data_IF_734453780740
#
_entry.id   IF_734453780740
#
_cell.length_a   1.000
_cell.length_b   1.000
_cell.length_c   1.000
_cell.angle_alpha   90.00
_cell.angle_beta   90.00
_cell.angle_gamma   90.00
#
_symmetry.space_group_name_H-M   'P 1'
#
loop_
_entity.id
_entity.type
_entity.pdbx_description
1 polymer ?
#
# COMPACT_ATOMS: atom_id res chain seq x y z
N UNK A 1 -6.25 -64.42 -27.58
CA UNK A 1 -4.63 -62.96 -27.63
C UNK A 1 -5.93 -61.42 -27.61
N UNK A 2 -7.48 -61.64 -28.05
CA UNK A 2 -7.89 -60.30 -28.00
C UNK A 2 -8.38 -59.15 -26.55
N UNK A 3 -8.41 -60.04 -25.48
CA UNK A 3 -8.72 -59.39 -24.39
C UNK A 3 -7.62 -58.62 -23.60
N UNK A 4 -6.78 -58.72 -23.75
CA UNK A 4 -5.57 -58.03 -23.00
C UNK A 4 -5.15 -56.90 -23.86
N UNK A 5 -5.13 -56.37 -24.95
CA UNK A 5 -4.93 -54.99 -25.78
C UNK A 5 -6.14 -54.51 -25.41
N UNK A 6 -7.37 -54.56 -24.74
CA UNK A 6 -8.45 -53.76 -23.94
C UNK A 6 -8.08 -53.06 -23.01
N UNK A 7 -7.79 -54.01 -22.40
CA UNK A 7 -6.69 -53.07 -20.53
C UNK A 7 -6.06 -52.14 -20.61
N UNK A 8 -4.71 -52.36 -21.42
CA UNK A 8 -3.74 -51.42 -21.53
C UNK A 8 -5.04 -49.77 -22.00
N UNK A 9 -5.26 -49.87 -23.30
CA UNK A 9 -6.18 -48.77 -23.68
C UNK A 9 -6.65 -47.94 -23.01
N UNK A 10 -7.51 -48.24 -22.22
CA UNK A 10 -8.69 -47.86 -20.94
C UNK A 10 -7.62 -47.71 -19.91
N UNK A 11 -6.16 -48.36 -19.23
CA UNK A 11 -5.62 -47.48 -18.14
C UNK A 11 -4.76 -46.01 -19.02
N UNK A 12 -4.35 -46.16 -20.51
CA UNK A 12 -3.61 -45.13 -20.81
C UNK A 12 -5.05 -43.88 -20.94
N UNK A 13 -6.61 -43.92 -21.30
CA UNK A 13 -7.49 -43.33 -21.48
C UNK A 13 -7.91 -41.96 -19.62
N UNK A 14 -7.31 -42.79 -18.73
CA UNK A 14 -7.93 -42.53 -17.27
C UNK A 14 -6.30 -42.12 -16.97
N UNK A 15 -5.76 -41.89 -17.71
CA UNK A 15 -4.50 -41.06 -16.72
C UNK A 15 -3.83 -39.98 -17.62
N UNK A 16 -5.01 -39.74 -19.07
CA UNK A 16 -4.80 -38.25 -19.26
C UNK A 16 -5.61 -37.30 -19.08
N UNK A 17 -6.75 -37.51 -18.27
CA UNK A 17 -7.82 -36.89 -17.86
C UNK A 17 -7.54 -36.05 -16.25
N UNK A 18 -6.19 -36.56 -15.88
CA UNK A 18 -5.78 -35.93 -14.42
C UNK A 18 -5.05 -34.78 -14.95
N UNK A 19 -4.37 -34.19 -15.74
CA UNK A 19 -3.69 -33.41 -16.36
C UNK A 19 -4.09 -32.03 -16.53
N UNK A 20 -5.53 -31.67 -16.61
CA UNK A 20 -5.86 -30.24 -16.96
C UNK A 20 -6.47 -29.40 -15.96
N UNK A 21 -5.71 -30.00 -14.69
CA UNK A 21 -6.18 -28.81 -13.77
C UNK A 21 -5.39 -27.59 -13.33
N UNK A 22 -4.21 -28.02 -14.44
CA UNK A 22 -3.09 -26.39 -14.48
C UNK A 22 -3.84 -25.34 -14.76
N UNK A 23 -4.07 -24.30 -14.06
CA UNK A 23 -4.04 -22.82 -14.04
C UNK A 23 -4.42 -21.47 -13.88
N UNK A 24 -5.34 -21.90 -13.37
CA UNK A 24 -6.90 -20.73 -13.61
C UNK A 24 -7.29 -20.58 -11.78
N UNK A 25 -6.36 -20.36 -10.65
CA UNK A 25 -6.54 -20.37 -9.68
C UNK A 25 -7.52 -18.29 -9.89
N UNK A 26 -9.08 -18.70 -9.27
CA UNK A 26 -10.04 -18.06 -9.07
C UNK A 26 -9.14 -16.49 -8.20
N UNK A 27 -9.61 -15.35 -8.68
CA UNK A 27 -8.67 -14.33 -8.07
C UNK A 27 -9.29 -14.41 -6.11
N UNK A 28 -9.05 -13.84 -5.30
CA UNK A 28 -8.84 -13.68 -4.30
C UNK A 28 -9.73 -13.09 -4.26
N UNK A 29 -10.88 -13.02 -2.77
CA UNK A 29 -12.29 -12.55 -2.69
C UNK A 29 -11.31 -11.27 -1.39
N UNK A 30 -12.38 -10.38 -1.13
CA UNK A 30 -12.34 -8.86 -0.75
C UNK A 30 -12.15 -9.41 0.91
N UNK A 31 -12.91 -10.51 1.61
CA UNK A 31 -12.86 -11.26 2.93
C UNK A 31 -11.29 -12.01 2.72
N UNK A 32 -11.22 -12.86 2.01
CA UNK A 32 -9.67 -13.67 1.53
C UNK A 32 -8.60 -12.82 2.29
N UNK A 33 -8.72 -11.49 1.08
CA UNK A 33 -6.83 -10.63 0.64
C UNK A 33 -7.20 -9.82 2.27
N UNK A 34 -8.08 -9.65 2.76
CA UNK A 34 -8.15 -9.08 3.99
C UNK A 34 -7.38 -9.45 5.34
N UNK A 35 -7.65 -10.72 5.13
CA UNK A 35 -7.55 -11.92 5.92
C UNK A 35 -6.27 -12.81 5.77
N UNK A 36 -5.47 -12.01 4.36
CA UNK A 36 -4.26 -12.32 3.93
C UNK A 36 -3.22 -11.94 4.81
N UNK A 37 -3.67 -10.78 5.23
CA UNK A 37 -1.99 -9.37 5.08
C UNK A 37 -2.29 -8.84 6.42
N UNK A 38 -1.50 -8.72 7.85
CA UNK A 38 -1.46 -8.08 8.66
C UNK A 38 -0.45 -6.61 8.49
N UNK A 39 -1.12 -5.42 9.06
CA UNK A 39 -0.45 -4.45 8.54
C UNK A 39 0.50 -3.92 10.03
N UNK A 40 1.84 -3.60 10.03
CA UNK A 40 2.58 -3.58 10.92
C UNK A 40 3.15 -3.03 11.28
N UNK A 41 4.03 -2.17 12.02
CA UNK A 41 4.83 -1.10 12.35
C UNK A 41 4.41 0.12 11.59
N UNK A 42 2.88 0.53 11.75
CA UNK A 42 2.66 1.74 11.09
C UNK A 42 2.92 2.98 11.89
N UNK A 43 3.75 4.14 11.07
CA UNK A 43 4.24 5.29 11.40
C UNK A 43 3.39 6.39 10.55
N UNK A 44 2.42 7.37 10.57
CA UNK A 44 2.10 8.63 9.86
C UNK A 44 2.55 9.25 10.25
N UNK A 45 3.15 10.58 9.08
CA UNK A 45 3.67 11.78 9.53
C UNK A 45 3.55 12.62 7.95
N UNK A 46 3.93 13.84 8.30
CA UNK A 46 3.77 15.15 7.20
C UNK A 46 5.19 14.96 6.59
N UNK A 47 5.72 14.89 5.73
CA UNK A 47 6.77 15.22 4.48
C UNK A 47 6.64 16.08 3.70
N UNK A 48 7.94 16.47 3.43
CA UNK A 48 8.49 17.58 2.46
C UNK A 48 8.00 17.17 0.99
N UNK A 49 6.94 17.39 0.28
CA UNK A 49 6.63 17.36 -0.81
C UNK A 49 7.63 18.62 -2.03
N UNK A 50 7.57 20.39 -1.10
CA UNK A 50 8.29 20.62 -2.16
C UNK A 50 8.61 21.87 -1.45
N UNK A 51 9.59 22.41 -1.16
CA UNK A 51 10.48 23.65 -0.28
C UNK A 51 11.43 24.11 -1.65
N UNK A 52 11.09 25.66 -1.61
CA UNK A 52 11.82 26.79 -1.61
C UNK A 52 12.14 27.94 -1.33
N UNK A 53 13.36 28.47 -1.14
CA UNK A 53 13.82 29.12 0.15
C UNK A 53 13.39 30.59 -0.78
N UNK A 54 13.09 30.93 -2.06
CA UNK A 54 13.12 32.13 -2.63
C UNK A 54 12.03 31.52 -3.72
N UNK A 55 11.40 32.46 -4.25
CA UNK A 55 10.03 32.40 -3.02
C UNK A 55 9.75 31.44 -1.98
N UNK A 56 9.60 32.05 -1.16
CA UNK A 56 9.39 30.84 0.15
C UNK A 56 7.87 30.14 0.10
N UNK A 57 8.30 28.81 -0.53
CA UNK A 57 6.86 27.52 0.00
C UNK A 57 7.48 26.80 0.12
N UNK A 58 6.77 26.22 0.89
CA UNK A 58 6.60 24.79 1.42
C UNK A 58 5.56 24.22 1.27
N UNK A 59 5.13 22.64 0.79
CA UNK A 59 4.14 21.90 0.76
C UNK A 59 4.48 21.15 1.46
N UNK A 60 3.13 20.01 2.18
CA UNK A 60 4.05 19.05 3.15
C UNK A 60 2.55 18.01 2.61
N UNK A 61 2.82 16.90 2.16
CA UNK A 61 2.37 15.77 2.40
C UNK A 61 2.12 14.93 3.09
N UNK A 62 0.87 14.42 3.54
CA UNK A 62 0.77 13.30 4.86
C UNK A 62 1.63 11.97 3.40
N UNK A 63 1.74 11.70 5.10
CA UNK A 63 2.14 10.26 4.47
C UNK A 63 1.98 8.96 5.71
N UNK A 64 1.87 7.50 5.34
CA UNK A 64 1.79 6.46 6.19
C UNK A 64 2.98 5.33 5.74
N UNK A 65 4.03 4.74 6.80
CA UNK A 65 5.00 4.15 6.09
C UNK A 65 4.46 2.68 7.54
N UNK A 66 4.45 1.87 6.58
CA UNK A 66 4.36 0.03 7.12
C UNK A 66 4.87 -0.45 6.70
N UNK A 67 4.68 -2.03 7.59
CA UNK A 67 5.19 -3.27 6.13
C UNK A 67 4.32 -4.23 6.25
N UNK A 68 4.03 -5.09 5.55
CA UNK A 68 2.92 -5.92 5.59
C UNK A 68 3.16 -7.36 5.80
N UNK A 69 2.89 -8.04 6.62
CA UNK A 69 3.40 -9.63 7.04
C UNK A 69 2.14 -10.37 6.68
N UNK A 70 2.45 -11.40 5.87
CA UNK A 70 1.71 -12.53 4.97
C UNK A 70 1.40 -13.66 6.36
N UNK A 71 0.08 -13.23 7.00
CA UNK A 71 -0.44 -14.58 7.72
C UNK A 71 -1.29 -15.06 7.28
N UNK A 72 -1.17 -15.57 6.16
CA UNK A 72 -2.07 -16.71 5.44
C UNK A 72 -1.05 -17.92 5.12
N UNK A 73 -1.60 -19.02 4.73
CA UNK A 73 -0.54 -20.12 4.41
C UNK A 73 -0.71 -20.06 3.35
N UNK A 74 -0.34 -19.41 2.16
CA UNK A 74 -0.03 -19.38 0.85
C UNK A 74 1.20 -18.15 0.65
N UNK A 75 1.93 -18.18 -0.22
CA UNK A 75 2.85 -16.96 -0.59
C UNK A 75 2.20 -15.83 -1.62
N UNK A 76 2.46 -14.96 -0.75
CA UNK A 76 1.50 -13.50 -1.56
C UNK A 76 1.97 -13.11 -2.21
N UNK A 77 1.64 -12.75 -3.76
CA UNK A 77 2.91 -11.84 -4.83
C UNK A 77 2.04 -11.56 -5.38
N UNK A 78 2.46 -9.96 -6.41
CA UNK A 78 1.50 -8.77 -6.94
C UNK A 78 0.61 -8.08 -6.50
N UNK A 79 0.62 -7.93 -4.74
CA UNK A 79 0.22 -7.13 -4.22
C UNK A 79 0.27 -5.53 -4.63
N UNK A 80 -0.84 -4.71 -4.47
CA UNK A 80 -0.81 -3.70 -4.65
C UNK A 80 -1.29 -2.95 -3.54
N UNK A 81 -0.87 -1.72 -3.04
CA UNK A 81 -1.64 -1.00 -1.75
C UNK A 81 -1.79 0.13 -2.45
N UNK A 82 -3.30 0.56 -2.14
CA UNK A 82 -3.33 2.20 -2.02
C UNK A 82 -3.72 3.16 -1.06
N UNK A 83 -3.20 3.92 -1.10
CA UNK A 83 -3.32 4.91 0.53
C UNK A 83 -3.91 6.40 -0.26
N UNK A 84 -5.35 6.32 0.30
CA UNK A 84 -6.29 7.23 0.18
C UNK A 84 -6.19 8.31 1.55
N UNK A 85 -5.97 9.84 0.99
CA UNK A 85 -6.01 10.47 1.97
C UNK A 85 -7.07 11.85 1.84
N UNK A 86 -7.63 11.70 3.15
CA UNK A 86 -8.50 12.97 3.04
C UNK A 86 -7.99 13.89 4.36
N UNK A 87 -8.75 15.31 4.41
CA UNK A 87 -9.30 15.71 5.30
C UNK A 87 -10.67 15.92 6.03
N UNK A 88 -10.80 15.83 7.00
CA UNK A 88 -12.09 16.17 7.84
C UNK A 88 -12.71 16.57 7.72
N UNK A 89 -14.27 16.31 7.52
CA UNK A 89 -15.05 17.24 6.97
C UNK A 89 -15.39 17.78 5.34
N UNK A 90 -14.12 17.50 4.55
CA UNK A 90 -13.50 17.64 3.07
C UNK A 90 -14.56 16.81 2.38
N UNK A 91 -14.80 17.26 1.27
CA UNK A 91 -15.59 15.93 0.18
C UNK A 91 -14.71 15.17 -0.76
N UNK A 92 -13.77 16.02 -1.19
CA UNK A 92 -12.43 15.67 -1.94
C UNK A 92 -11.51 15.11 -1.08
N UNK A 93 -10.57 14.07 -1.92
CA UNK A 93 -9.37 13.48 -0.86
C UNK A 93 -8.21 14.14 -0.88
N UNK A 94 -7.53 14.64 -0.43
CA UNK A 94 -6.27 15.10 -0.09
C UNK A 94 -4.96 14.75 -1.02
N UNK A 95 -5.50 13.59 -1.29
CA UNK A 95 -4.71 12.69 -2.79
C UNK A 95 -4.76 11.17 -2.54
N UNK A 96 -3.90 10.84 -3.30
CA UNK A 96 -3.47 9.16 -3.03
C UNK A 96 -2.42 8.53 -3.50
N UNK A 97 -2.37 7.20 -3.58
CA UNK A 97 -1.02 6.77 -3.78
C UNK A 97 -1.14 5.14 -4.24
N UNK A 98 -1.37 4.85 -5.26
CA UNK A 98 -1.03 3.28 -5.99
C UNK A 98 0.86 2.81 -6.05
N UNK A 99 1.04 1.85 -5.16
CA UNK A 99 2.21 1.23 -5.45
C UNK A 99 2.13 0.07 -5.39
N UNK A 100 2.83 -0.81 -5.78
CA UNK A 100 3.48 -2.32 -6.23
C UNK A 100 3.80 -2.34 -4.44
N UNK A 101 3.39 -2.94 -3.66
CA UNK A 101 4.04 -3.52 -2.36
C UNK A 101 4.73 -4.97 -1.80
N UNK A 102 3.90 -5.58 -2.98
CA UNK A 102 4.78 -6.91 -2.78
C UNK A 102 4.77 -7.28 -4.54
N UNK A 103 6.16 -7.36 -5.23
CA UNK A 103 6.40 -7.48 -6.26
C UNK A 103 6.51 -9.27 -7.03
N UNK A 104 7.41 -9.76 -7.75
CA UNK A 104 8.08 -10.96 -8.52
C UNK A 104 8.33 -11.73 -7.27
N UNK A 105 9.14 -11.03 -6.39
CA UNK A 105 9.41 -11.63 -4.94
C UNK A 105 8.57 -12.54 -4.28
N UNK A 106 7.38 -13.69 -3.93
CA UNK A 106 6.53 -13.47 -3.38
C UNK A 106 7.05 -13.27 -1.75
N UNK A 107 6.39 -13.22 -0.98
CA UNK A 107 6.02 -12.87 0.26
C UNK A 107 5.45 -14.04 0.97
N UNK A 108 6.79 -14.76 1.67
CA UNK A 108 6.35 -16.09 2.43
C UNK A 108 4.90 -16.19 3.52
N UNK A 109 4.49 -17.15 3.72
CA UNK A 109 3.68 -17.34 5.19
C UNK A 109 4.58 -17.24 6.52
N UNK A 110 4.17 -15.91 7.17
CA UNK A 110 4.82 -15.76 8.27
C UNK A 110 5.99 -14.25 7.58
N UNK A 111 6.03 -14.47 6.94
CA UNK A 111 7.34 -13.23 6.64
C UNK A 111 6.87 -12.00 6.21
N UNK A 112 7.44 -10.38 6.75
CA UNK A 112 7.37 -9.33 6.45
C UNK A 112 7.64 -8.72 5.61
N UNK A 113 7.15 -7.34 4.83
CA UNK A 113 7.84 -7.08 3.90
C UNK A 113 8.91 -5.95 4.33
N UNK A 114 9.77 -5.43 3.07
CA UNK A 114 10.02 -4.06 3.67
C UNK A 114 9.67 -2.77 3.91
N UNK A 115 10.07 -1.60 4.62
CA UNK A 115 9.01 -0.23 5.07
C UNK A 115 8.61 0.10 3.81
N UNK A 116 7.37 0.23 3.66
CA UNK A 116 6.39 0.59 2.13
C UNK A 116 6.17 1.82 3.01
N UNK A 117 7.10 3.04 1.89
CA UNK A 117 6.30 4.52 2.54
C UNK A 117 5.25 5.13 1.22
N UNK A 118 4.28 5.82 1.68
CA UNK A 118 3.05 5.90 0.65
C UNK A 118 2.91 7.51 0.94
N UNK A 119 2.75 8.45 -0.02
CA UNK A 119 3.06 9.75 0.41
C UNK A 119 1.48 10.23 -0.48
N UNK A 120 1.05 11.01 0.41
CA UNK A 120 -0.04 11.81 -1.22
C UNK A 120 0.52 12.60 -2.26
N UNK A 121 -0.22 12.33 -3.42
CA UNK A 121 0.04 13.24 -4.53
C UNK A 121 -0.08 14.57 -4.31
N UNK A 122 -1.12 14.95 -3.38
CA UNK A 122 -1.14 16.37 -3.26
C UNK A 122 -0.45 16.93 -1.46
N UNK A 123 -0.87 18.21 -1.21
CA UNK A 123 0.00 18.47 0.21
C UNK A 123 -0.57 19.79 0.73
N UNK A 124 -0.22 20.36 1.67
CA UNK A 124 -0.93 21.45 2.24
C UNK A 124 0.16 22.24 2.15
N UNK A 125 -0.13 23.50 1.26
CA UNK A 125 0.98 24.78 1.21
C UNK A 125 0.46 25.95 2.35
N UNK A 126 2.34 26.20 2.22
CA UNK A 126 2.82 27.49 3.63
C UNK A 126 4.09 27.95 3.39
N UNK A 127 4.55 28.97 3.99
CA UNK A 127 5.96 29.25 3.88
C UNK A 127 7.17 28.34 4.42
N UNK A 128 6.33 28.58 5.93
CA UNK A 128 7.35 27.87 6.91
C UNK A 128 7.13 26.67 7.65
N UNK A 129 7.47 26.36 8.15
CA UNK A 129 7.44 25.34 9.19
C UNK A 129 6.46 25.98 10.57
N UNK A 130 6.61 27.35 10.42
CA UNK A 130 5.83 27.88 11.73
C UNK A 130 4.21 27.98 11.20
N UNK A 131 4.20 28.27 10.04
CA UNK A 131 2.58 28.18 9.35
C UNK A 131 1.99 27.07 9.34
N UNK A 132 2.76 25.79 10.03
CA UNK A 132 2.20 24.59 10.08
C UNK A 132 2.15 24.33 11.28
N UNK A 133 2.80 24.57 12.03
CA UNK A 133 2.82 24.25 13.53
C UNK A 133 1.28 24.82 14.49
N UNK A 134 1.62 25.96 13.70
CA UNK A 134 0.82 27.17 14.50
C UNK A 134 -0.77 27.72 13.96
N UNK A 135 -0.76 26.66 13.03
CA UNK A 135 -2.29 26.99 12.48
C UNK A 135 -3.56 25.87 12.68
N UNK A 136 -4.20 26.91 14.01
CA UNK A 136 -5.65 26.21 14.23
C UNK A 136 -6.29 25.15 13.36
N UNK A 137 -6.22 25.91 11.84
CA UNK A 137 -7.33 25.37 11.03
C UNK A 137 -6.89 24.11 10.03
N UNK A 138 -5.58 23.90 10.78
CA UNK A 138 -5.10 22.65 10.18
C UNK A 138 -5.87 20.94 10.78
N UNK A 139 -6.40 20.95 10.12
CA UNK A 139 -7.63 20.00 9.59
C UNK A 139 -7.20 18.41 9.70
N UNK A 140 -7.32 18.32 10.91
CA UNK A 140 -7.25 16.31 10.81
C UNK A 140 -7.24 15.76 9.28
N UNK A 141 -6.28 15.33 9.23
CA UNK A 141 -6.25 14.04 7.99
C UNK A 141 -6.13 12.06 8.42
N UNK A 142 -7.08 11.79 7.52
CA UNK A 142 -6.87 10.28 7.69
C UNK A 142 -6.46 10.02 6.24
N UNK A 143 -5.57 8.57 6.62
CA UNK A 143 -5.61 7.91 5.74
C UNK A 143 -6.30 6.63 5.39
N UNK A 144 -6.83 6.31 4.80
CA UNK A 144 -7.40 4.67 4.43
C UNK A 144 -5.90 3.79 3.28
N UNK A 145 -6.03 2.45 3.65
CA UNK A 145 -4.91 1.60 3.25
C UNK A 145 -5.92 0.72 2.86
N UNK A 146 -5.77 0.64 1.35
CA UNK A 146 -6.80 -0.83 0.69
C UNK A 146 -5.51 -1.60 -0.24
N UNK A 147 -5.62 -2.57 0.15
CA UNK A 147 -4.91 -4.04 -0.66
C UNK A 147 -5.70 -4.61 -2.21
N UNK A 148 -4.53 -4.74 -2.76
CA UNK A 148 -5.93 -5.13 -4.25
C UNK A 148 -4.44 -6.26 -4.70
N UNK A 149 -4.62 -7.44 -4.74
CA UNK A 149 -3.92 -9.08 -5.89
C UNK A 149 -4.60 -8.58 -7.49
N UNK A 150 -4.02 -9.00 -8.05
CA UNK A 150 -4.10 -9.13 -9.49
C UNK A 150 -5.56 -10.15 -9.84
N UNK A 151 -6.79 -9.31 -10.33
CA UNK A 151 -8.03 -9.68 -10.68
C UNK A 151 -9.03 -9.36 -9.32
N UNK A 152 -8.43 -9.11 -8.34
CA UNK A 152 -9.40 -9.38 -6.87
C UNK A 152 -9.93 -7.65 -7.17
N UNK A 153 -10.74 -7.00 -6.43
CA UNK A 153 -11.41 -5.91 -5.88
C UNK A 153 -10.81 -5.48 -4.79
N UNK A 154 -10.49 -3.60 -4.05
CA UNK A 154 -9.99 -3.34 -3.35
C UNK A 154 -10.66 -3.88 -2.27
N UNK A 155 -9.86 -4.21 -0.72
CA UNK A 155 -9.85 -4.80 0.29
C UNK A 155 -9.29 -3.46 1.29
N UNK A 156 -10.12 -2.88 2.05
CA UNK A 156 -10.06 -1.98 3.01
C UNK A 156 -9.09 -2.93 4.34
N UNK A 157 -7.93 -2.68 4.11
CA UNK A 157 -6.87 -3.39 5.36
C UNK A 157 -7.05 -1.76 6.76
N UNK A 158 -7.55 -1.10 6.90
CA UNK A 158 -7.65 -0.06 7.62
C UNK A 158 -7.85 1.50 7.42
N UNK A 159 -7.69 2.09 8.76
CA UNK A 159 -7.69 3.33 8.74
C UNK A 159 -7.09 4.32 10.01
N UNK A 160 -6.37 5.22 9.48
CA UNK A 160 -5.39 5.60 10.85
C UNK A 160 -5.48 7.39 10.54
N UNK A 161 -5.24 7.82 11.26
CA UNK A 161 -5.37 9.30 11.69
C UNK A 161 -3.88 9.64 11.13
N UNK A 162 -3.71 10.86 9.93
CA UNK A 162 -2.07 10.94 10.24
C UNK A 162 -1.66 12.17 11.66
N UNK A 163 -0.79 11.71 11.77
CA UNK A 163 0.02 12.50 12.91
C UNK A 163 0.43 13.83 12.89
N UNK A 164 0.61 14.70 13.63
CA UNK A 164 0.97 16.01 13.37
C UNK A 164 2.40 16.27 13.08
N UNK A 165 3.29 14.88 13.39
CA UNK A 165 4.26 15.22 13.36
C UNK A 165 4.99 15.09 11.86
N UNK A 166 5.63 16.34 11.93
CA UNK A 166 6.48 16.96 10.48
C UNK A 166 7.75 16.56 10.64
N UNK A 167 7.75 15.69 9.61
CA UNK A 167 9.18 15.15 9.02
C UNK A 167 10.16 16.43 8.22
N UNK A 168 10.29 17.63 8.42
CA UNK A 168 10.69 18.52 7.64
C UNK A 168 11.68 19.32 8.71
N UNK A 169 13.15 19.67 8.51
CA UNK A 169 13.73 20.55 8.93
C UNK A 169 13.81 21.34 8.15
N UNK A 170 13.93 22.84 8.43
CA UNK A 170 14.09 24.06 7.96
C UNK A 170 15.69 24.32 7.41
N UNK A 171 16.39 24.59 6.32
CA UNK A 171 17.54 24.45 6.38
C UNK A 171 17.88 26.17 7.07
N UNK A 172 19.32 26.46 7.38
CA UNK A 172 19.74 27.46 8.29
C UNK A 172 19.23 28.83 7.09
N UNK A 173 19.02 29.85 7.55
CA UNK A 173 19.26 31.35 6.86
C UNK A 173 20.43 31.10 6.40
N UNK A 174 20.90 31.26 5.32
CA UNK A 174 22.39 31.84 4.54
C UNK A 174 21.93 33.44 4.31
N UNK A 175 21.80 34.10 4.88
CA UNK A 175 21.57 35.72 5.43
C UNK A 175 23.00 36.04 6.08
N UNK A 176 23.63 37.25 5.62
CA UNK A 176 24.61 37.68 6.07
C UNK A 176 24.22 38.39 8.08
N UNK A 177 25.56 37.19 8.59
CA UNK A 177 24.92 37.52 10.09
C UNK A 177 24.85 38.89 10.65
N UNK A 178 23.84 39.48 11.03
CA UNK A 178 24.33 40.93 11.74
C UNK A 178 24.99 40.87 12.96
#
# INVERSE_FOLDING_TARGET
>A
MKRVSFIIIVSLAVSVLAVIQTGCKKPPTIEELQASVEIIDIETKWVKKIYKPWPPKLTLAPAISFRAKNISNEPLKYVFFNAIFWQKGDKENLGDNLQIGIGKKPLMPGEASDTLLMKSNFGVEGKLLADFKNNPAWKTTLVKLFIKSKGSQYALLGQWEVSRKIDFKEPERVGPKK
#
